data_IF_291388373853
#
_entry.id   IF_291388373853
#
_cell.length_a   1.000
_cell.length_b   1.000
_cell.length_c   1.000
_cell.angle_alpha   90.00
_cell.angle_beta   90.00
_cell.angle_gamma   90.00
#
_symmetry.space_group_name_H-M   'P 1'
#
loop_
_entity.id
_entity.type
_entity.pdbx_description
1 polymer ?
#
# COMPACT_ATOMS: atom_id res chain seq x y z
N UNK A 1 -23.05 -12.35 2.81
CA UNK A 1 -23.27 -11.27 2.28
C UNK A 1 -21.83 -10.75 1.65
N UNK A 2 -21.38 -10.64 0.61
CA UNK A 2 -20.50 -10.80 0.09
C UNK A 2 -19.28 -9.92 0.25
N UNK A 3 -17.81 -11.30 0.58
CA UNK A 3 -16.84 -10.82 0.82
C UNK A 3 -15.63 -10.57 -0.39
N UNK A 4 -16.25 -8.76 -0.12
CA UNK A 4 -15.14 -8.46 -2.00
C UNK A 4 -13.89 -8.73 -1.50
N UNK A 5 -13.04 -9.27 -2.39
CA UNK A 5 -11.82 -9.63 -2.41
C UNK A 5 -10.96 -8.68 -3.18
N UNK A 6 -10.68 -7.76 -1.72
CA UNK A 6 -9.34 -6.91 -2.02
C UNK A 6 -8.47 -7.10 -3.50
N UNK A 7 -8.06 -8.34 -3.33
CA UNK A 7 -7.20 -8.87 -4.17
C UNK A 7 -7.98 -8.53 -5.84
N UNK A 8 -9.09 -9.26 -6.07
CA UNK A 8 -9.69 -8.87 -7.25
C UNK A 8 -10.59 -7.18 -7.84
N UNK A 9 -10.11 -6.06 -6.63
CA UNK A 9 -10.67 -5.07 -6.53
C UNK A 9 -9.14 -4.40 -7.17
N UNK A 10 -7.87 -4.69 -6.16
CA UNK A 10 -6.48 -4.21 -6.50
C UNK A 10 -6.42 -4.34 -7.77
N UNK A 11 -6.47 -5.47 -8.55
CA UNK A 11 -6.50 -5.62 -10.24
C UNK A 11 -7.04 -5.23 -11.06
N UNK A 12 -8.47 -4.46 -10.62
CA UNK A 12 -9.53 -4.05 -11.73
C UNK A 12 -9.29 -2.63 -11.69
N UNK A 13 -9.51 -2.30 -12.91
CA UNK A 13 -9.31 -0.62 -13.40
C UNK A 13 -9.56 0.21 -12.52
N UNK A 14 -11.06 -0.10 -12.12
CA UNK A 14 -11.56 0.54 -11.10
C UNK A 14 -11.05 1.08 -9.81
N UNK A 15 -10.01 0.49 -9.14
CA UNK A 15 -8.82 0.79 -8.15
C UNK A 15 -7.97 1.77 -8.66
N UNK A 16 -7.80 1.45 -10.08
CA UNK A 16 -6.74 2.88 -10.27
C UNK A 16 -7.38 4.38 -10.80
N UNK A 17 -8.61 3.94 -10.42
CA UNK A 17 -9.52 4.97 -10.55
C UNK A 17 -10.10 5.79 -9.26
N UNK A 18 -9.71 4.95 -8.01
CA UNK A 18 -9.98 5.32 -7.31
C UNK A 18 -9.14 6.70 -6.93
N UNK A 19 -9.85 7.24 -5.29
CA UNK A 19 -9.32 8.61 -5.04
C UNK A 19 -8.33 7.83 -3.81
N UNK A 20 -7.68 8.92 -4.01
CA UNK A 20 -6.81 8.74 -1.89
C UNK A 20 -7.27 8.21 -0.87
N UNK A 21 -8.68 8.83 -0.74
CA UNK A 21 -9.40 8.94 0.49
C UNK A 21 -9.78 7.45 0.33
N UNK A 22 -10.49 6.88 -0.74
CA UNK A 22 -11.43 5.56 -1.13
C UNK A 22 -10.16 4.57 -0.99
N UNK A 23 -9.02 4.38 -1.70
CA UNK A 23 -7.71 3.83 -1.30
C UNK A 23 -7.49 3.60 -0.22
N UNK A 24 -7.20 5.00 0.96
CA UNK A 24 -7.05 4.55 2.46
C UNK A 24 -8.07 4.37 3.15
N UNK A 25 -9.20 4.43 2.96
CA UNK A 25 -10.38 3.62 3.64
C UNK A 25 -10.42 2.12 3.21
N UNK A 26 -10.51 1.66 1.95
CA UNK A 26 -10.16 0.74 1.87
C UNK A 26 -8.98 -0.18 2.84
N UNK A 27 -7.98 0.48 2.35
CA UNK A 27 -6.65 -0.01 3.14
C UNK A 27 -6.98 -0.17 5.05
N UNK A 28 -7.68 1.34 5.34
CA UNK A 28 -8.08 0.90 7.01
C UNK A 28 -9.06 -0.14 7.46
N UNK A 29 -9.74 -0.52 6.12
CA UNK A 29 -10.94 -1.68 6.34
C UNK A 29 -9.94 -2.73 6.56
N UNK A 30 -10.18 -3.45 7.82
CA UNK A 30 -10.02 -4.81 8.55
C UNK A 30 -10.83 -5.74 7.77
N UNK A 31 -12.15 -5.65 7.44
CA UNK A 31 -12.86 -6.79 6.14
C UNK A 31 -12.54 -7.17 5.31
N UNK A 32 -11.92 -6.19 4.46
CA UNK A 32 -10.82 -7.41 3.48
C UNK A 32 -10.29 -8.49 3.76
N UNK A 33 -10.48 -9.81 3.59
CA UNK A 33 -9.64 -10.94 3.92
C UNK A 33 -8.24 -10.73 3.01
N UNK A 34 -7.62 -9.67 3.91
CA UNK A 34 -6.06 -9.50 3.73
C UNK A 34 -5.65 -10.41 4.69
N UNK A 35 -5.42 -11.83 3.83
CA UNK A 35 -4.33 -12.75 4.36
C UNK A 35 -3.20 -12.53 4.62
N UNK A 36 -3.00 -11.66 3.49
CA UNK A 36 -1.16 -11.08 3.77
C UNK A 36 -1.71 -9.18 3.53
N UNK A 37 -1.18 -8.25 4.07
CA UNK A 37 -0.42 -6.79 4.05
C UNK A 37 0.50 -6.77 2.80
N UNK A 38 0.89 -7.37 1.91
CA UNK A 38 1.70 -7.81 1.02
C UNK A 38 1.39 -7.58 -0.54
N UNK A 39 -0.42 -7.80 -0.25
CA UNK A 39 -1.01 -7.15 -1.63
C UNK A 39 -1.98 -6.18 -1.52
N UNK A 40 -2.07 -5.87 -0.06
CA UNK A 40 -2.30 -4.39 0.44
C UNK A 40 -1.03 -3.33 -0.31
N UNK A 41 0.33 -3.48 -0.23
CA UNK A 41 1.28 -2.77 -0.41
C UNK A 41 1.47 -2.96 -2.17
N UNK A 42 1.05 -4.37 -2.43
CA UNK A 42 1.32 -4.21 -4.47
C UNK A 42 0.11 -3.63 -4.89
N UNK A 43 -0.86 -3.52 -4.54
CA UNK A 43 -2.23 -2.80 -4.90
C UNK A 43 -1.55 -1.14 -4.61
N UNK A 44 -0.97 -0.57 -3.56
CA UNK A 44 -0.38 0.63 -3.53
C UNK A 44 0.37 0.94 -4.49
N UNK A 45 1.32 0.05 -4.67
CA UNK A 45 2.70 0.55 -6.06
C UNK A 45 2.37 0.55 -7.00
N UNK A 46 0.88 -0.63 -7.59
CA UNK A 46 0.39 -0.15 -8.74
C UNK A 46 -0.21 1.01 -9.07
N UNK A 47 -1.10 1.49 -7.97
CA UNK A 47 -2.04 2.67 -8.02
C UNK A 47 -0.96 4.47 -7.95
N UNK A 48 0.35 3.69 -7.32
CA UNK A 48 1.10 4.64 -7.60
C UNK A 48 1.97 4.62 -8.79
N UNK A 49 2.18 3.44 -9.17
CA UNK A 49 2.58 3.71 -10.77
C UNK A 49 1.79 3.66 -11.69
N UNK A 50 0.83 3.90 -11.64
CA UNK A 50 -0.10 4.55 -12.38
C UNK A 50 0.06 5.97 -12.59
N UNK A 51 0.48 7.02 -11.95
CA UNK A 51 0.44 8.39 -11.33
C UNK A 51 1.55 9.00 -10.18
N UNK A 52 2.57 9.30 -11.21
CA UNK A 52 3.66 9.67 -10.42
C UNK A 52 3.58 10.58 -9.61
N UNK A 53 2.87 11.30 -9.32
CA UNK A 53 2.08 12.54 -8.67
C UNK A 53 1.60 12.14 -7.51
N UNK A 54 1.15 10.93 -7.29
CA UNK A 54 0.56 9.77 -6.69
C UNK A 54 1.69 9.62 -5.71
N UNK A 55 2.86 9.60 -5.86
CA UNK A 55 4.10 9.25 -4.79
C UNK A 55 4.00 9.98 -3.39
N UNK A 56 3.51 10.92 -3.31
CA UNK A 56 3.08 12.32 -2.51
C UNK A 56 2.41 11.60 -1.07
N UNK A 57 1.39 10.56 -1.81
CA UNK A 57 0.25 10.04 -1.00
C UNK A 57 0.90 8.84 -0.55
N UNK A 58 1.86 7.94 -1.07
CA UNK A 58 2.30 6.41 -0.58
C UNK A 58 3.15 6.78 0.71
N UNK A 59 3.12 7.86 1.28
CA UNK A 59 4.09 7.95 2.65
C UNK A 59 2.49 7.43 3.63
N UNK A 60 1.42 8.14 3.35
CA UNK A 60 0.03 8.17 4.05
C UNK A 60 -0.83 6.73 3.92
N UNK A 61 -0.58 6.64 2.50
CA UNK A 61 -0.66 5.04 2.40
C UNK A 61 0.23 3.70 3.43
N UNK A 62 1.02 3.79 2.85
CA UNK A 62 1.95 3.25 3.90
C UNK A 62 1.93 3.19 5.60
N UNK A 63 1.75 4.50 5.67
CA UNK A 63 1.29 4.05 7.16
C UNK A 63 -0.08 3.70 7.45
N UNK A 64 -0.52 3.68 6.67
CA UNK A 64 -2.09 3.07 6.31
C UNK A 64 -2.14 1.17 6.39
N UNK A 65 -0.88 0.91 6.12
CA UNK A 65 -0.94 -0.30 5.70
C UNK A 65 -0.21 -0.56 7.47
N UNK A 66 -0.59 -1.65 7.76
CA UNK A 66 0.31 -2.68 9.24
C UNK A 66 1.53 -3.06 8.44
N UNK A 67 2.05 -2.69 8.68
CA UNK A 67 3.78 -2.80 7.96
C UNK A 67 4.16 -3.86 9.30
N UNK A 68 3.46 -3.37 10.41
CA UNK A 68 3.64 -4.59 11.39
C UNK A 68 3.26 -6.18 11.28
N UNK A 69 2.82 -6.61 10.66
CA UNK A 69 1.76 -7.78 9.55
C UNK A 69 2.64 -8.16 9.15
N UNK A 70 3.81 -7.52 8.23
CA UNK A 70 4.55 -7.81 7.29
C UNK A 70 5.77 -8.06 7.65
N UNK A 71 6.38 -9.18 7.53
CA UNK A 71 7.65 -10.00 7.46
C UNK A 71 8.89 -8.76 7.74
N UNK A 72 9.93 -8.57 7.88
CA UNK A 72 10.63 -7.63 8.00
C UNK A 72 11.54 -7.87 6.67
N UNK A 73 11.74 -9.03 6.53
CA UNK A 73 12.22 -9.08 5.20
C UNK A 73 11.61 -9.11 3.62
N UNK A 74 10.67 -8.73 3.58
CA UNK A 74 9.25 -8.30 2.77
C UNK A 74 9.64 -6.97 2.67
N UNK A 75 9.99 -5.82 3.63
CA UNK A 75 10.19 -4.02 4.29
C UNK A 75 11.30 -4.07 3.47
N UNK A 76 12.54 -4.43 4.36
CA UNK A 76 13.47 -4.40 3.34
C UNK A 76 14.10 -4.82 1.61
N UNK A 77 13.39 -5.96 1.55
CA UNK A 77 14.08 -6.33 0.62
C UNK A 77 12.98 -6.05 -0.54
N UNK A 78 11.43 -5.38 -0.75
CA UNK A 78 10.75 -4.97 -1.22
C UNK A 78 9.92 -3.19 -1.37
N UNK A 79 10.03 -3.26 0.13
CA UNK A 79 9.68 -1.71 0.37
C UNK A 79 10.36 -0.19 0.79
N UNK A 80 11.60 -0.98 0.88
CA UNK A 80 13.15 0.14 1.70
C UNK A 80 13.55 -0.02 -0.44
N UNK A 81 13.29 -1.05 -0.96
CA UNK A 81 13.36 -1.30 -2.70
C UNK A 81 12.85 -0.57 -3.68
N UNK A 82 11.56 -0.16 -3.26
CA UNK A 82 10.52 0.99 -4.10
C UNK A 82 11.07 2.06 -4.49
N UNK A 83 11.02 2.14 -5.97
CA UNK A 83 11.55 3.65 -6.54
C UNK A 83 10.77 4.52 -5.18
N UNK A 84 9.81 4.64 -5.34
CA UNK A 84 8.59 5.85 -5.25
C UNK A 84 8.94 6.60 -3.36
N UNK A 85 9.71 4.80 -2.95
CA UNK A 85 9.62 4.85 -0.96
C UNK A 85 11.08 5.72 -1.43
N UNK A 86 12.23 5.55 -1.93
CA UNK A 86 13.83 6.26 -2.19
C UNK A 86 13.36 7.43 -2.89
N UNK A 87 12.33 7.99 -3.05
CA UNK A 87 12.06 9.37 -3.83
C UNK A 87 11.23 10.04 -2.80
N UNK A 88 10.89 9.79 -2.11
CA UNK A 88 9.84 10.06 -0.73
C UNK A 88 10.79 9.75 0.91
N UNK A 89 11.36 10.54 1.18
CA UNK A 89 12.18 10.36 3.10
C UNK A 89 10.87 10.30 3.77
N UNK A 90 9.44 10.55 3.78
CA UNK A 90 8.68 9.86 4.43
C UNK A 90 8.30 8.40 4.64
N UNK A 91 8.83 8.30 3.64
CA UNK A 91 8.46 6.86 3.53
C UNK A 91 9.29 6.00 4.27
N UNK A 92 10.96 6.45 4.08
CA UNK A 92 11.98 5.84 4.59
C UNK A 92 12.10 6.09 5.94
N UNK A 93 11.82 7.04 6.33
CA UNK A 93 11.70 7.74 7.66
C UNK A 93 10.57 6.21 8.74
N UNK A 94 9.29 6.38 7.98
CA UNK A 94 8.44 5.29 8.44
C UNK A 94 8.94 4.09 9.12
N UNK A 95 9.65 3.25 7.85
CA UNK A 95 10.27 2.10 8.00
C UNK A 95 11.56 1.73 8.42
N UNK A 96 12.02 3.01 8.78
CA UNK A 96 13.06 3.00 10.38
C UNK A 96 12.92 3.18 11.18
N UNK A 97 11.58 3.37 11.96
CA UNK A 97 10.71 3.55 13.17
C UNK A 97 10.08 2.09 13.05
N UNK A 98 9.97 0.90 12.38
CA UNK A 98 9.32 -0.36 12.34
C UNK A 98 10.87 -1.40 12.75
N UNK A 99 11.94 -1.02 12.54
CA UNK A 99 13.35 -1.62 13.18
C UNK A 99 13.57 -1.57 14.60
#
# INVERSE_FOLDING_TARGET
FFQVNFVSISRSRSFLDLSFDEVSSLLQRDTLNLDNEQQAYEAVDRWIWHDSERIQFGSRLLKSIRLSLLPSLFISNTVERAKWVRETEECADILKGFK
#
